data_IF_171443891886
#
_entry.id   IF_171443891886
#
_cell.length_a   1.000
_cell.length_b   1.000
_cell.length_c   1.000
_cell.angle_alpha   90.00
_cell.angle_beta   90.00
_cell.angle_gamma   90.00
#
_symmetry.space_group_name_H-M   'P 1'
#
loop_
_entity.id
_entity.type
_entity.pdbx_description
1 polymer ?
#
# COMPACT_ATOMS: atom_id res chain seq x y z
N UNK A 1 -18.92 -25.62 78.66
CA UNK A 1 -18.34 -25.58 77.48
C UNK A 1 -18.48 -25.15 76.32
N UNK A 2 -18.64 -24.16 76.07
CA UNK A 2 -19.36 -23.40 74.81
C UNK A 2 -18.12 -23.68 73.49
N UNK A 3 -18.35 -24.51 72.56
CA UNK A 3 -17.42 -24.65 71.63
C UNK A 3 -18.28 -24.05 70.13
N UNK A 4 -17.63 -22.91 69.94
CA UNK A 4 -17.71 -22.09 68.72
C UNK A 4 -16.39 -22.92 67.56
N UNK A 5 -17.85 -23.20 66.65
CA UNK A 5 -17.01 -23.84 65.45
C UNK A 5 -16.95 -22.25 64.52
N UNK A 6 -15.60 -21.78 63.96
CA UNK A 6 -15.11 -21.03 63.24
C UNK A 6 -15.80 -21.22 61.68
N UNK A 7 -16.75 -20.67 61.27
CA UNK A 7 -17.24 -20.78 60.16
C UNK A 7 -16.44 -20.17 59.20
N UNK A 8 -15.56 -20.64 57.84
CA UNK A 8 -14.30 -19.45 57.13
C UNK A 8 -15.34 -19.20 55.77
N UNK A 9 -15.67 -18.26 55.34
CA UNK A 9 -16.48 -18.24 54.14
C UNK A 9 -15.63 -18.44 53.25
N UNK A 10 -15.26 -19.48 52.46
CA UNK A 10 -14.55 -19.83 51.08
C UNK A 10 -14.95 -18.47 49.73
N UNK A 11 -13.91 -17.71 49.51
CA UNK A 11 -13.98 -16.32 48.59
C UNK A 11 -13.93 -17.17 47.73
N UNK A 12 -14.58 -17.21 46.54
CA UNK A 12 -14.59 -17.87 44.91
C UNK A 12 -13.90 -16.05 44.53
N UNK A 13 -12.33 -16.21 44.05
CA UNK A 13 -12.70 -15.08 42.98
C UNK A 13 -12.74 -15.55 41.55
N UNK A 14 -13.66 -15.48 41.34
CA UNK A 14 -13.72 -15.88 39.52
C UNK A 14 -13.25 -14.28 38.64
N UNK A 15 -11.80 -15.31 38.29
CA UNK A 15 -11.30 -14.60 37.56
C UNK A 15 -12.09 -14.75 35.95
N UNK A 16 -12.00 -13.64 35.61
CA UNK A 16 -12.99 -12.39 34.32
C UNK A 16 -11.76 -12.76 33.50
N UNK A 17 -11.54 -13.69 32.88
CA UNK A 17 -10.65 -13.00 31.88
C UNK A 17 -11.57 -12.01 30.32
N UNK A 18 -11.34 -11.03 30.63
CA UNK A 18 -11.55 -10.07 29.54
C UNK A 18 -10.61 -10.71 28.02
N UNK A 19 -11.23 -11.23 27.21
CA UNK A 19 -10.67 -11.25 26.18
C UNK A 19 -11.11 -10.01 25.29
N UNK A 20 -9.98 -9.13 25.72
CA UNK A 20 -9.83 -7.71 24.49
C UNK A 20 -9.69 -8.28 22.98
N UNK A 21 -10.83 -8.72 22.60
CA UNK A 21 -10.26 -8.45 20.71
C UNK A 21 -10.24 -7.16 20.89
N UNK A 22 -8.39 -6.80 20.14
CA UNK A 22 -8.12 -5.33 19.93
C UNK A 22 -8.85 -5.40 18.31
N UNK A 23 -9.69 -4.67 17.62
CA UNK A 23 -10.02 -4.57 17.05
C UNK A 23 -9.06 -3.59 16.19
N UNK A 24 -8.43 -3.61 14.87
CA UNK A 24 -7.51 -2.82 14.15
C UNK A 24 -8.44 -2.10 13.95
N UNK A 25 -7.95 -0.25 14.13
CA UNK A 25 -8.82 0.72 13.02
C UNK A 25 -8.93 0.20 12.06
N UNK A 26 -7.95 -0.20 11.23
CA UNK A 26 -7.76 -1.10 9.85
C UNK A 26 -8.99 -1.75 9.16
N UNK A 27 -9.79 -2.64 10.08
CA UNK A 27 -10.77 -3.53 10.38
C UNK A 27 -12.23 -2.60 10.15
N UNK A 28 -11.52 -1.22 10.69
CA UNK A 28 -13.43 -0.30 10.70
C UNK A 28 -13.23 0.96 9.28
N UNK A 29 -11.87 0.97 9.16
CA UNK A 29 -12.18 1.91 8.52
C UNK A 29 -12.28 1.34 6.55
N UNK A 30 -13.67 1.50 5.89
CA UNK A 30 -14.29 1.22 4.45
C UNK A 30 -13.11 1.19 3.71
N UNK A 31 -12.24 0.07 3.55
CA UNK A 31 -11.56 0.23 2.53
C UNK A 31 -11.83 0.32 1.25
N UNK A 32 -11.55 1.41 0.11
CA UNK A 32 -11.66 1.46 -1.08
C UNK A 32 -11.47 0.30 -2.02
N UNK A 33 -12.13 -0.59 -2.21
CA UNK A 33 -11.97 -1.55 -3.34
C UNK A 33 -11.66 -1.02 -5.05
N UNK A 34 -10.68 -0.96 -5.64
CA UNK A 34 -10.55 -0.09 -7.04
C UNK A 34 -11.43 -0.79 -7.68
N UNK A 35 -13.16 -0.29 -8.46
CA UNK A 35 -13.44 -0.49 -9.04
C UNK A 35 -12.80 -0.38 -10.64
N UNK A 36 -11.85 -0.32 -10.93
CA UNK A 36 -11.20 -0.64 -12.55
C UNK A 36 -9.90 -0.83 -12.13
N UNK A 37 -9.38 -1.54 -13.63
CA UNK A 37 -7.87 -2.38 -13.58
C UNK A 37 -6.53 -0.80 -13.58
N UNK A 38 -5.73 -1.46 -12.49
CA UNK A 38 -4.81 -0.45 -13.17
C UNK A 38 -3.48 -0.94 -13.60
N UNK A 39 -2.31 -0.06 -14.18
CA UNK A 39 -1.56 -0.67 -14.74
C UNK A 39 -0.29 0.12 -14.33
N UNK A 40 1.31 -0.03 -14.13
CA UNK A 40 2.12 0.52 -14.64
C UNK A 40 2.72 0.51 -15.79
N UNK A 41 2.11 2.04 -16.26
CA UNK A 41 2.61 2.84 -17.89
C UNK A 41 3.65 3.52 -17.08
N UNK A 42 4.52 3.53 -18.06
CA UNK A 42 5.70 4.61 -18.34
C UNK A 42 6.44 4.52 -19.91
N UNK A 43 7.81 5.21 -19.99
CA UNK A 43 8.73 5.10 -20.84
C UNK A 43 8.87 3.72 -21.75
N UNK A 44 8.65 2.45 -20.80
CA UNK A 44 8.86 1.28 -21.32
C UNK A 44 7.65 0.04 -21.76
N UNK A 45 6.49 1.24 -22.01
CA UNK A 45 5.11 0.63 -22.42
C UNK A 45 4.95 1.28 -23.07
N UNK A 46 5.60 2.88 -23.65
CA UNK A 46 5.13 3.61 -24.91
C UNK A 46 3.77 4.35 -24.03
N UNK A 47 3.84 4.23 -22.64
CA UNK A 47 2.26 5.17 -21.93
C UNK A 47 1.10 3.84 -21.98
N UNK A 48 1.60 2.82 -22.54
CA UNK A 48 0.30 2.05 -22.79
C UNK A 48 0.10 1.43 -21.79
N UNK A 49 -1.50 0.47 -21.56
CA UNK A 49 -1.88 -0.02 -20.53
C UNK A 49 -1.41 -1.66 -20.89
N UNK A 50 -0.66 -1.73 -20.30
CA UNK A 50 -0.06 -3.29 -21.32
C UNK A 50 -0.21 -4.70 -20.11
N UNK A 51 -1.32 -5.79 -20.05
CA UNK A 51 -1.92 -6.50 -19.65
C UNK A 51 -0.25 -6.99 -18.39
N UNK A 52 1.00 -7.17 -18.71
CA UNK A 52 1.88 -7.86 -17.82
C UNK A 52 2.29 -6.70 -17.09
N UNK A 53 1.55 -5.79 -16.89
CA UNK A 53 1.73 -4.89 -15.77
C UNK A 53 0.75 -4.04 -14.42
N UNK A 54 0.05 -4.82 -14.94
CA UNK A 54 -1.51 -4.87 -14.24
C UNK A 54 -1.06 -5.50 -13.07
N UNK A 55 -1.83 -3.81 -12.23
CA UNK A 55 -1.58 -4.28 -10.68
C UNK A 55 -2.69 -5.27 -10.12
N UNK A 56 -2.32 -6.24 -9.26
CA UNK A 56 -3.24 -7.58 -8.74
C UNK A 56 -2.88 -6.86 -7.28
N UNK A 57 -4.64 -7.08 -6.75
CA UNK A 57 -4.46 -7.03 -5.12
C UNK A 57 -3.57 -8.23 -4.59
N UNK A 58 -3.07 -7.71 -3.70
CA UNK A 58 -2.21 -8.31 -2.54
C UNK A 58 -2.34 -8.72 -1.12
N UNK A 59 -3.24 -7.75 -0.72
CA UNK A 59 -3.66 -7.81 0.77
C UNK A 59 -4.37 -6.35 0.83
N UNK A 60 -5.10 -6.08 2.21
CA UNK A 60 -5.97 -5.31 2.42
C UNK A 60 -5.17 -3.93 2.01
N UNK A 61 -6.30 -3.26 0.73
CA UNK A 61 -5.88 -2.00 0.07
C UNK A 61 -4.37 -2.21 -1.08
N UNK A 62 -4.19 -2.79 -0.36
CA UNK A 62 -2.24 -3.02 -1.31
C UNK A 62 -2.18 -3.75 -2.58
N UNK A 63 -1.93 -3.07 -3.82
CA UNK A 63 -1.42 -3.56 -4.91
C UNK A 63 0.03 -3.73 -5.44
N UNK A 64 0.10 -4.28 -6.04
CA UNK A 64 1.18 -4.65 -6.44
C UNK A 64 1.39 -4.98 -8.48
N UNK A 65 2.33 -4.65 -9.06
CA UNK A 65 2.83 -4.75 -10.14
C UNK A 65 4.49 -5.17 -10.46
N UNK A 66 4.45 -6.24 -11.15
CA UNK A 66 5.93 -6.45 -11.44
C UNK A 66 6.79 -5.59 -12.76
N UNK A 67 7.48 -5.04 -12.61
CA UNK A 67 8.62 -4.51 -13.85
C UNK A 67 9.99 -5.14 -13.73
N UNK A 68 10.69 -5.15 -14.76
CA UNK A 68 11.99 -5.37 -15.13
C UNK A 68 12.83 -4.72 -15.99
N UNK A 69 13.64 -4.09 -14.83
CA UNK A 69 14.77 -3.16 -15.33
C UNK A 69 15.93 -3.45 -16.09
N UNK A 70 16.14 -3.05 -17.15
CA UNK A 70 17.41 -4.28 -17.99
C UNK A 70 18.75 -3.04 -17.83
N UNK A 71 18.50 -2.08 -17.87
CA UNK A 71 19.32 -1.28 -17.89
C UNK A 71 19.82 -0.46 -16.98
N UNK A 72 21.00 -0.51 -15.89
CA UNK A 72 21.04 0.10 -14.69
C UNK A 72 21.78 1.67 -15.03
N UNK A 73 21.19 2.63 -14.24
CA UNK A 73 21.38 4.10 -14.01
C UNK A 73 20.82 4.72 -15.15
N UNK A 74 20.04 4.18 -15.76
CA UNK A 74 18.80 4.62 -16.76
C UNK A 74 17.69 5.47 -15.86
N UNK A 75 16.86 6.23 -16.06
CA UNK A 75 15.80 6.84 -15.49
C UNK A 75 14.91 6.11 -16.11
N UNK A 76 13.75 5.63 -15.74
CA UNK A 76 12.44 5.38 -15.96
C UNK A 76 11.11 6.17 -15.27
N UNK A 77 10.55 6.74 -16.10
CA UNK A 77 9.48 7.30 -15.48
C UNK A 77 8.31 6.76 -16.20
N UNK A 78 7.12 6.75 -15.13
CA UNK A 78 5.81 6.06 -14.99
C UNK A 78 5.09 6.70 -14.16
N UNK A 79 3.49 6.02 -14.55
CA UNK A 79 2.48 6.27 -13.58
C UNK A 79 1.68 5.01 -12.98
N UNK A 80 0.93 5.03 -12.22
CA UNK A 80 0.15 3.77 -11.46
C UNK A 80 -1.70 4.51 -12.25
N UNK A 81 -1.81 4.32 -13.38
CA UNK A 81 -3.39 4.55 -13.85
C UNK A 81 -4.27 3.48 -14.62
N UNK A 82 -5.19 3.71 -14.91
CA UNK A 82 -6.49 2.72 -15.55
C UNK A 82 -5.91 2.97 -16.91
N UNK A 83 -6.23 2.15 -17.88
CA UNK A 83 -6.54 2.40 -19.01
C UNK A 83 -6.63 4.04 -20.05
N UNK A 84 -7.12 4.36 -19.27
CA UNK A 84 -7.62 5.92 -20.20
C UNK A 84 -7.46 6.91 -19.24
N UNK A 85 -6.32 6.80 -18.88
CA UNK A 85 -5.91 7.76 -17.03
C UNK A 85 -7.01 8.72 -16.60
N UNK A 86 -8.26 8.03 -15.73
CA UNK A 86 -9.23 8.43 -15.60
C UNK A 86 -9.20 8.83 -14.54
N UNK A 87 -9.95 10.43 -14.21
CA UNK A 87 -10.22 10.99 -12.40
C UNK A 87 -9.68 10.08 -11.43
N UNK A 88 -8.96 10.23 -10.59
CA UNK A 88 -8.63 9.74 -9.34
C UNK A 88 -8.27 7.95 -9.55
N UNK A 89 -8.04 7.45 -11.10
CA UNK A 89 -6.99 6.24 -11.12
C UNK A 89 -5.86 7.01 -12.01
N UNK A 90 -5.24 7.92 -12.07
CA UNK A 90 -4.32 8.53 -12.69
C UNK A 90 -3.17 8.85 -11.43
N UNK A 91 -2.29 8.24 -10.90
CA UNK A 91 -1.46 8.83 -9.70
C UNK A 91 0.01 8.82 -10.34
N UNK A 92 0.23 9.85 -9.84
CA UNK A 92 1.95 10.20 -10.04
C UNK A 92 2.22 11.01 -8.49
N UNK A 93 3.54 11.47 -8.43
CA UNK A 93 3.61 12.23 -7.24
C UNK A 93 3.08 13.12 -6.80
N UNK A 94 2.72 13.68 -5.84
CA UNK A 94 1.90 14.21 -4.93
C UNK A 94 2.35 15.56 -4.88
N UNK A 95 2.23 16.67 -4.93
CA UNK A 95 2.75 18.53 -5.60
C UNK A 95 2.69 18.91 -3.91
N UNK A 96 2.19 18.44 -3.19
CA UNK A 96 2.42 18.68 -1.77
C UNK A 96 3.89 17.64 -0.82
N UNK A 97 4.12 16.77 -1.32
CA UNK A 97 5.74 16.29 -1.31
C UNK A 97 6.46 15.82 -2.75
N UNK A 98 6.96 16.42 -3.61
CA UNK A 98 7.63 16.94 -4.56
C UNK A 98 8.71 15.99 -4.33
N UNK A 99 9.47 15.72 -3.74
CA UNK A 99 10.61 14.73 -3.34
C UNK A 99 10.23 13.30 -3.85
N UNK A 100 8.74 12.60 -3.50
CA UNK A 100 8.50 11.43 -3.71
C UNK A 100 8.57 11.39 -5.29
N UNK A 101 8.65 12.18 -6.24
CA UNK A 101 8.52 12.14 -7.80
C UNK A 101 10.15 11.04 -7.88
N UNK A 102 11.30 11.33 -7.25
CA UNK A 102 12.61 10.13 -7.40
C UNK A 102 12.09 8.64 -6.47
N UNK A 103 11.79 7.81 -7.03
CA UNK A 103 11.69 6.37 -5.98
C UNK A 103 12.73 6.45 -5.39
N UNK A 104 13.19 5.87 -3.81
CA UNK A 104 14.00 5.31 -3.41
C UNK A 104 13.53 4.33 -3.32
N UNK A 105 14.89 2.99 -3.24
CA UNK A 105 14.41 1.77 -3.08
C UNK A 105 13.60 1.45 -1.49
N UNK A 106 12.47 0.52 -1.42
CA UNK A 106 12.13 0.47 0.28
C UNK A 106 11.42 1.54 1.11
N UNK A 107 11.72 2.93 0.17
CA UNK A 107 10.77 3.83 0.79
C UNK A 107 8.94 4.20 -0.02
N UNK A 108 8.30 4.33 0.73
CA UNK A 108 7.27 4.90 0.62
C UNK A 108 7.16 6.77 0.27
N UNK A 109 6.82 6.73 -1.32
CA UNK A 109 6.10 8.59 -1.48
C UNK A 109 4.84 8.17 -1.60
N UNK A 110 4.34 9.75 -1.40
CA UNK A 110 3.00 9.81 -1.65
C UNK A 110 2.59 10.35 -2.55
N UNK A 111 1.53 9.51 -3.10
CA UNK A 111 0.72 9.71 -4.77
C UNK A 111 -0.11 10.69 -4.82
N UNK A 112 -0.81 11.03 -5.81
CA UNK A 112 -1.93 11.96 -6.20
C UNK A 112 -2.46 11.02 -7.28
N UNK A 113 -3.53 10.71 -6.97
CA UNK A 113 -4.64 9.56 -8.22
C UNK A 113 -4.83 10.78 -9.09
N UNK A 114 -5.08 12.10 -9.17
CA UNK A 114 -6.12 13.36 -9.65
C UNK A 114 -4.73 13.99 -10.69
N UNK A 115 -3.48 13.67 -10.44
CA UNK A 115 -2.74 14.20 -11.78
C UNK A 115 -2.37 13.80 -12.91
N UNK A 116 -2.53 14.69 -14.05
CA UNK A 116 -2.37 15.10 -15.27
C UNK A 116 -0.67 14.65 -15.19
N UNK A 117 -0.16 15.74 -14.99
CA UNK A 117 1.46 15.77 -16.10
C UNK A 117 2.43 15.15 -14.77
N UNK A 118 1.91 14.80 -13.48
CA UNK A 118 3.32 13.90 -12.21
C UNK A 118 2.66 12.75 -12.47
N UNK A 119 4.74 11.76 -12.58
CA UNK A 119 4.78 10.87 -12.76
C UNK A 119 6.35 10.44 -12.01
N UNK A 120 6.15 9.03 -11.26
CA UNK A 120 7.23 8.53 -10.49
C UNK A 120 8.62 8.69 -11.98
N UNK A 121 9.51 8.55 -10.95
CA UNK A 121 10.94 8.04 -11.90
C UNK A 121 11.43 6.87 -10.52
N UNK A 122 12.36 6.40 -11.40
CA UNK A 122 13.22 5.11 -10.56
C UNK A 122 14.35 5.13 -11.45
N UNK A 123 15.89 5.08 -10.66
CA UNK A 123 16.59 4.84 -11.64
C UNK A 123 17.53 3.69 -11.14
N UNK A 124 17.32 2.47 -11.78
CA UNK A 124 18.00 1.12 -11.23
C UNK A 124 19.40 0.95 -11.00
N UNK A 125 20.06 0.95 -9.47
CA UNK A 125 21.39 0.75 -9.14
C UNK A 125 22.07 -0.67 -10.01
N UNK A 126 20.54 -1.78 -10.13
CA UNK A 126 21.08 -3.10 -10.52
C UNK A 126 19.77 -3.75 -11.53
N UNK A 127 20.20 -4.18 -12.48
CA UNK A 127 19.44 -4.02 -13.18
C UNK A 127 18.74 -5.72 -12.70
N UNK A 128 17.53 -5.85 -13.13
CA UNK A 128 16.41 -7.08 -12.68
C UNK A 128 14.88 -6.86 -12.59
N UNK A 129 14.48 -7.76 -11.58
CA UNK A 129 13.06 -7.80 -11.37
C UNK A 129 12.21 -7.06 -10.64
N UNK A 130 11.55 -6.00 -10.07
CA UNK A 130 10.91 -4.86 -8.90
C UNK A 130 9.83 -5.48 -9.09
N UNK A 131 9.24 -4.80 -8.03
CA UNK A 131 7.96 -4.95 -7.32
C UNK A 131 7.30 -3.61 -7.25
N UNK A 132 5.92 -2.66 -7.86
CA UNK A 132 5.83 -1.06 -7.48
C UNK A 132 4.61 -1.73 -6.59
N UNK A 133 4.37 -1.18 -5.45
CA UNK A 133 3.89 -0.98 -4.92
C UNK A 133 2.77 -0.03 -4.86
N UNK A 134 1.30 -0.31 -4.67
CA UNK A 134 0.47 0.93 -4.32
C UNK A 134 -0.39 0.82 -2.99
N UNK A 135 -0.01 1.30 -2.25
CA UNK A 135 -1.60 1.49 -0.79
C UNK A 135 -2.45 2.63 -0.63
N UNK A 136 -3.35 1.66 -0.79
CA UNK A 136 -4.68 2.53 -0.54
C UNK A 136 -5.42 2.28 0.66
N UNK A 137 -4.76 2.43 1.57
CA UNK A 137 -5.08 2.22 3.26
C UNK A 137 -5.84 3.75 3.43
N UNK A 138 -5.24 4.68 2.96
CA UNK A 138 -5.67 5.61 2.71
C UNK A 138 -5.45 6.42 1.17
N UNK A 139 -6.93 6.64 1.29
CA UNK A 139 -7.30 6.69 -0.22
C UNK A 139 -6.51 8.43 -0.63
N UNK A 140 -6.35 8.98 0.47
CA UNK A 140 -6.73 10.37 -0.37
C UNK A 140 -5.30 10.48 -0.10
N UNK A 141 -4.18 9.71 -0.08
CA UNK A 141 -2.41 9.69 0.91
C UNK A 141 -2.20 8.44 0.34
N UNK A 142 -2.53 7.92 -0.24
CA UNK A 142 -2.08 6.81 -1.39
C UNK A 142 -0.69 6.19 -1.49
N UNK A 143 0.01 5.61 -0.90
CA UNK A 143 1.70 5.14 -0.76
C UNK A 143 2.16 4.83 -1.98
N UNK A 144 3.15 4.89 -2.42
CA UNK A 144 3.81 3.98 -3.47
C UNK A 144 5.74 3.68 -2.92
N UNK A 145 5.58 2.21 -3.41
CA UNK A 145 6.70 1.85 -2.55
C UNK A 145 7.52 1.40 -3.70
N UNK A 146 8.57 0.85 -4.47
CA UNK A 146 9.47 0.46 -5.08
C UNK A 146 10.45 -0.60 -4.61
N UNK A 147 10.63 -1.93 -4.71
CA UNK A 147 11.36 -3.34 -4.16
C UNK A 147 11.62 -4.05 -5.21
N UNK A 148 13.08 -4.37 -4.71
CA UNK A 148 13.76 -5.53 -5.37
C UNK A 148 12.93 -6.78 -5.25
N UNK A 149 12.78 -7.85 -6.17
CA UNK A 149 12.60 -8.71 -6.30
C UNK A 149 13.58 -10.29 -6.04
#
# INVERSE_FOLDING_TARGET
MISIKKIIPLAIAGLLSACSSQISINDVLPQKELDRTMYLRGDFTLWDAEPQYQFSLVGPALYQAQVKFSTTGKVYEFKIADADFSEGFNCGYSDSFPQGQSLELGQAATADCNTIYNYFSYTPAIKGTYIVSIDFSDYDEPKVTITKK
#
